data_IF_511531147100
#
_entry.id   IF_511531147100
#
_cell.length_a   1.000
_cell.length_b   1.000
_cell.length_c   1.000
_cell.angle_alpha   90.00
_cell.angle_beta   90.00
_cell.angle_gamma   90.00
#
_symmetry.space_group_name_H-M   'P 1'
#
loop_
_entity.id
_entity.type
_entity.pdbx_description
1 polymer ?
#
# COMPACT_ATOMS: atom_id res chain seq x y z
N UNK A 1 -3.62 -14.54 12.61
CA UNK A 1 -4.77 -14.43 11.36
C UNK A 1 -4.23 -14.34 10.11
N UNK A 2 -4.51 -15.16 9.21
CA UNK A 2 -3.97 -15.08 8.05
C UNK A 2 -5.14 -14.90 6.54
N UNK A 3 -4.96 -14.08 6.07
CA UNK A 3 -6.17 -14.31 4.86
C UNK A 3 -5.20 -14.07 3.32
N UNK A 4 -5.61 -14.84 2.54
CA UNK A 4 -5.49 -14.99 1.01
C UNK A 4 -6.44 -14.85 0.12
N UNK A 5 -6.73 -13.88 -0.51
CA UNK A 5 -7.69 -13.45 -1.66
C UNK A 5 -6.96 -13.34 -2.94
N UNK A 6 -7.68 -14.20 -3.88
CA UNK A 6 -7.33 -14.39 -5.10
C UNK A 6 -8.30 -14.16 -5.95
N UNK A 7 -8.21 -12.85 -7.17
CA UNK A 7 -9.09 -12.49 -7.80
C UNK A 7 -8.72 -12.70 -9.42
N UNK A 8 -9.63 -12.83 -10.38
CA UNK A 8 -9.71 -13.33 -11.90
C UNK A 8 -10.22 -12.14 -12.20
N UNK A 9 -10.14 -11.53 -13.79
CA UNK A 9 -11.18 -10.27 -14.47
C UNK A 9 -10.57 -10.85 -15.71
N UNK A 10 -11.64 -10.66 -16.65
CA UNK A 10 -11.81 -10.73 -18.38
C UNK A 10 -11.19 -12.31 -18.70
N UNK A 11 -11.09 -13.26 -17.79
CA UNK A 11 -10.79 -14.93 -18.32
C UNK A 11 -11.29 -15.34 -18.91
N UNK A 12 -12.93 -15.28 -18.33
CA UNK A 12 -14.32 -16.24 -18.94
C UNK A 12 -14.37 -15.67 -20.34
N UNK A 13 -14.45 -13.90 -19.81
CA UNK A 13 -15.06 -13.23 -21.69
C UNK A 13 -14.16 -13.88 -22.80
N UNK A 14 -12.85 -14.02 -22.10
CA UNK A 14 -11.71 -14.02 -23.23
C UNK A 14 -11.73 -15.74 -23.37
N UNK A 15 -11.92 -16.69 -22.61
CA UNK A 15 -11.95 -18.25 -23.03
C UNK A 15 -13.50 -18.28 -23.91
N UNK A 16 -14.77 -17.44 -23.56
CA UNK A 16 -15.82 -17.51 -24.75
C UNK A 16 -15.22 -16.79 -26.13
N UNK A 17 -14.72 -15.91 -25.75
CA UNK A 17 -14.03 -15.45 -27.44
C UNK A 17 -13.24 -16.41 -28.75
N UNK A 18 -12.33 -17.70 -27.38
CA UNK A 18 -11.53 -18.60 -27.99
C UNK A 18 -12.17 -19.39 -28.46
N UNK A 19 -13.04 -20.19 -28.13
CA UNK A 19 -14.21 -20.69 -28.35
C UNK A 19 -14.66 -20.30 -29.69
N UNK A 20 -15.19 -18.90 -29.86
CA UNK A 20 -15.40 -18.30 -31.27
C UNK A 20 -14.51 -18.44 -32.28
N UNK A 21 -13.32 -18.75 -31.99
CA UNK A 21 -12.08 -18.87 -33.23
C UNK A 21 -11.09 -17.67 -32.42
N UNK A 22 -11.49 -17.05 -31.66
CA UNK A 22 -10.29 -16.15 -31.43
C UNK A 22 -9.06 -16.10 -30.54
N UNK A 23 -7.99 -16.05 -30.81
CA UNK A 23 -6.84 -15.62 -29.78
C UNK A 23 -6.93 -15.71 -27.72
N UNK A 24 -7.13 -16.48 -27.10
CA UNK A 24 -6.95 -16.21 -25.63
C UNK A 24 -6.60 -14.80 -24.89
N UNK A 25 -5.51 -14.37 -25.80
CA UNK A 25 -4.37 -13.44 -25.78
C UNK A 25 -4.39 -12.43 -26.51
N UNK A 26 -5.32 -12.33 -27.19
CA UNK A 26 -5.48 -11.19 -28.40
C UNK A 26 -5.67 -10.14 -27.78
N UNK A 27 -4.93 -8.80 -28.27
CA UNK A 27 -5.36 -7.63 -27.52
C UNK A 27 -6.80 -7.09 -28.23
N UNK A 28 -7.07 -5.94 -27.30
CA UNK A 28 -8.33 -5.56 -28.34
C UNK A 28 -9.80 -5.85 -28.43
N UNK A 29 -9.71 -6.90 -27.82
CA UNK A 29 -10.88 -7.41 -27.60
C UNK A 29 -12.05 -6.47 -26.51
N UNK A 30 -13.32 -6.35 -27.09
CA UNK A 30 -14.62 -5.21 -26.38
C UNK A 30 -15.23 -6.22 -26.10
N UNK A 31 -16.07 -6.09 -24.80
CA UNK A 31 -17.53 -6.73 -24.44
C UNK A 31 -18.35 -5.98 -25.06
N UNK A 32 -19.41 -6.09 -25.53
CA UNK A 32 -20.86 -5.09 -25.51
C UNK A 32 -19.68 -3.57 -26.51
N UNK A 33 -18.79 -3.27 -26.96
CA UNK A 33 -18.14 -2.60 -27.15
C UNK A 33 -17.08 -2.06 -26.66
N UNK A 34 -16.81 -2.16 -25.34
CA UNK A 34 -16.40 -1.65 -23.86
C UNK A 34 -14.45 -2.80 -24.07
N UNK A 35 -13.67 -2.19 -23.70
CA UNK A 35 -12.34 -3.00 -24.05
C UNK A 35 -12.30 -3.36 -22.04
N UNK A 36 -12.36 -4.43 -21.90
CA UNK A 36 -12.37 -5.46 -20.53
C UNK A 36 -10.59 -5.50 -20.15
N UNK A 37 -10.36 -5.39 -18.99
CA UNK A 37 -9.36 -5.85 -18.45
C UNK A 37 -9.08 -7.41 -18.03
N UNK A 38 -7.83 -7.78 -18.44
CA UNK A 38 -7.50 -9.42 -18.41
C UNK A 38 -6.42 -8.90 -17.53
N UNK A 39 -6.81 -10.09 -16.01
CA UNK A 39 -5.41 -9.79 -15.02
C UNK A 39 -5.90 -10.83 -14.03
N UNK A 40 -5.13 -11.78 -13.58
CA UNK A 40 -4.82 -11.94 -11.94
C UNK A 40 -4.38 -11.35 -11.21
N UNK A 41 -4.84 -11.79 -9.98
CA UNK A 41 -4.73 -10.65 -8.48
C UNK A 41 -4.59 -11.68 -7.27
N UNK A 42 -3.33 -11.76 -6.45
CA UNK A 42 -3.05 -12.26 -5.52
C UNK A 42 -2.88 -11.13 -4.62
N UNK A 43 -3.45 -11.27 -3.39
CA UNK A 43 -3.06 -10.23 -2.51
C UNK A 43 -3.72 -11.51 -0.85
N UNK A 44 -2.25 -11.09 -0.38
CA UNK A 44 -2.29 -11.93 1.21
C UNK A 44 -1.53 -10.93 2.31
N UNK A 45 -2.15 -11.31 3.33
CA UNK A 45 -2.12 -10.07 4.79
C UNK A 45 -1.80 -11.71 5.96
N UNK A 46 -0.91 -11.27 6.88
CA UNK A 46 -0.85 -12.35 7.77
C UNK A 46 -0.56 -11.11 9.26
N UNK A 47 -1.31 -11.26 10.33
CA UNK A 47 -1.28 -10.62 11.46
C UNK A 47 -0.78 -11.35 12.34
N UNK A 48 -0.14 -10.89 12.90
CA UNK A 48 0.22 -11.46 14.81
C UNK A 48 0.22 -10.52 15.84
N UNK A 49 -0.36 -11.38 16.56
CA UNK A 49 -0.62 -10.29 18.02
C UNK A 49 -0.02 -10.93 19.38
N UNK A 50 0.73 -10.54 20.09
CA UNK A 50 1.70 -10.91 20.98
C UNK A 50 1.65 -10.46 22.34
N UNK A 51 0.78 -10.84 23.16
CA UNK A 51 0.00 -10.15 24.55
C UNK A 51 1.42 -10.16 25.35
N UNK A 52 2.08 -9.47 25.75
CA UNK A 52 3.24 -9.48 26.66
C UNK A 52 2.42 -9.47 28.37
N UNK A 53 1.24 -8.88 28.45
CA UNK A 53 0.25 -9.22 29.50
C UNK A 53 -0.68 -8.53 29.72
N UNK A 54 -1.28 -7.98 30.70
CA UNK A 54 -2.84 -7.44 30.14
C UNK A 54 -3.10 -5.96 29.91
N UNK A 55 -2.06 -5.53 30.43
CA UNK A 55 -2.16 -3.90 29.52
C UNK A 55 -0.42 -3.84 28.35
N UNK A 56 -0.10 -4.82 28.12
CA UNK A 56 0.46 -4.64 26.80
C UNK A 56 0.25 -5.34 25.56
N UNK A 57 0.86 -5.06 24.69
CA UNK A 57 0.30 -5.90 23.32
C UNK A 57 1.44 -5.43 22.50
N UNK A 58 2.24 -6.39 21.68
CA UNK A 58 2.60 -6.48 20.06
C UNK A 58 1.51 -6.65 18.98
N UNK A 59 1.46 -5.50 18.21
CA UNK A 59 0.38 -6.04 16.99
C UNK A 59 1.49 -5.84 16.04
N UNK A 60 1.55 -7.22 14.83
CA UNK A 60 2.09 -6.85 13.90
C UNK A 60 1.50 -7.17 12.57
N UNK A 61 1.95 -6.61 11.26
CA UNK A 61 1.29 -6.99 10.20
C UNK A 61 2.32 -7.02 9.25
N UNK A 62 2.25 -8.39 7.78
CA UNK A 62 2.64 -8.09 6.41
C UNK A 62 1.69 -8.12 5.57
N UNK A 63 1.83 -7.75 4.88
CA UNK A 63 1.03 -7.77 3.73
C UNK A 63 1.97 -7.84 2.72
N UNK A 64 1.26 -8.28 1.44
CA UNK A 64 1.91 -8.52 -0.27
C UNK A 64 0.89 -8.81 -1.10
N UNK A 65 0.76 -8.18 -2.23
CA UNK A 65 -0.16 -8.80 -3.20
C UNK A 65 0.49 -8.16 -4.34
N UNK A 66 0.11 -8.64 -5.56
CA UNK A 66 0.43 -9.00 -7.12
C UNK A 66 -0.76 -8.79 -7.94
N UNK A 67 -0.56 -8.11 -8.80
CA UNK A 67 -1.81 -8.17 -10.08
C UNK A 67 -0.76 -8.59 -11.37
N UNK A 68 -1.27 -9.40 -12.01
CA UNK A 68 -0.74 -9.95 -13.39
C UNK A 68 -1.67 -9.20 -14.95
N UNK A 69 -1.30 -8.23 -15.47
CA UNK A 69 -2.19 -8.16 -16.65
C UNK A 69 -1.14 -8.78 -17.65
N UNK A 70 -2.02 -9.10 -18.19
CA UNK A 70 -2.46 -9.95 -19.59
C UNK A 70 -3.10 -10.31 -20.76
N UNK A 71 -3.03 -10.52 -21.81
CA UNK A 71 -3.55 -10.39 -22.81
C UNK A 71 -4.55 -9.22 -23.46
N UNK A 72 -5.63 -9.23 -23.00
CA UNK A 72 -6.30 -7.77 -23.59
C UNK A 72 -5.97 -6.80 -23.02
N UNK A 73 -5.41 -6.75 -21.61
CA UNK A 73 -4.82 -5.81 -20.88
C UNK A 73 -3.10 -5.68 -20.82
N UNK A 74 -2.54 -4.45 -20.65
CA UNK A 74 -1.33 -4.21 -20.38
C UNK A 74 -1.14 -4.03 -18.79
N UNK A 75 -2.25 -3.11 -18.32
CA UNK A 75 -2.38 -2.37 -16.90
C UNK A 75 -3.71 -2.77 -16.72
N UNK A 76 -3.46 -3.26 -14.98
CA UNK A 76 -5.12 -3.69 -14.39
C UNK A 76 -5.82 -1.86 -14.27
N UNK A 77 -7.21 -2.29 -14.28
CA UNK A 77 -7.75 -0.73 -13.61
C UNK A 77 -7.02 -0.10 -12.58
N UNK A 78 -7.71 1.11 -12.38
CA UNK A 78 -6.66 1.91 -11.11
C UNK A 78 -7.44 1.55 -10.00
N UNK A 79 -8.96 1.05 -10.07
CA UNK A 79 -9.43 0.61 -9.19
C UNK A 79 -8.73 -0.51 -8.01
N UNK A 80 -8.10 -1.50 -9.47
CA UNK A 80 -8.02 -2.53 -8.49
C UNK A 80 -6.32 -2.84 -8.25
N UNK A 81 -5.89 -1.80 -8.85
CA UNK A 81 -4.21 -1.49 -8.20
C UNK A 81 -4.10 -0.99 -6.96
N UNK A 82 -2.66 -1.57 -6.33
CA UNK A 82 -2.51 -1.18 -4.93
C UNK A 82 -2.07 -0.19 -4.70
N UNK A 83 -2.23 1.16 -3.51
CA UNK A 83 -1.91 1.68 -2.82
C UNK A 83 -1.56 1.47 -1.78
N UNK A 84 -0.98 2.57 -0.95
CA UNK A 84 -0.41 2.55 0.29
C UNK A 84 -0.12 3.82 1.20
N UNK A 85 0.01 4.22 2.31
CA UNK A 85 0.14 5.32 2.76
C UNK A 85 -1.34 5.50 3.55
N UNK A 86 -1.85 6.59 4.55
CA UNK A 86 -2.71 6.59 5.35
C UNK A 86 -2.71 5.54 6.86
N UNK A 87 -3.95 5.93 7.65
CA UNK A 87 -4.41 5.60 9.25
C UNK A 87 -3.93 4.00 9.79
N UNK A 88 -4.28 3.05 7.80
CA UNK A 88 -4.37 1.45 8.22
C UNK A 88 -3.54 1.27 7.46
N UNK A 89 -2.10 2.01 6.71
CA UNK A 89 -1.09 1.30 5.96
C UNK A 89 0.01 2.14 6.57
N UNK A 90 0.70 2.90 5.77
CA UNK A 90 2.21 3.67 6.14
C UNK A 90 1.86 4.84 6.94
N UNK A 91 1.55 5.10 7.89
CA UNK A 91 1.13 6.46 9.21
C UNK A 91 1.89 7.32 8.90
N UNK A 92 3.19 7.32 8.73
CA UNK A 92 3.74 8.71 8.24
C UNK A 92 3.42 9.18 7.15
N UNK A 93 2.61 8.84 6.25
CA UNK A 93 2.16 9.62 5.28
C UNK A 93 0.52 9.68 4.44
N UNK A 94 0.58 10.25 3.71
CA UNK A 94 -0.78 10.31 3.47
C UNK A 94 -1.62 9.59 2.42
N UNK A 95 -2.92 8.78 2.48
CA UNK A 95 -3.08 8.28 1.22
C UNK A 95 -2.63 8.06 0.04
N UNK A 96 -2.15 7.39 -1.05
CA UNK A 96 -1.78 7.28 -2.21
C UNK A 96 -0.68 8.80 -2.06
N UNK A 97 0.32 8.66 -1.57
CA UNK A 97 1.09 9.96 -1.84
C UNK A 97 2.49 9.61 -1.82
N UNK A 98 2.88 7.89 -1.62
CA UNK A 98 3.85 7.43 -2.03
C UNK A 98 3.81 6.44 -3.17
N UNK A 99 4.94 5.82 -3.53
CA UNK A 99 5.11 5.24 -5.00
C UNK A 99 4.59 5.43 -6.03
N UNK A 100 4.59 4.64 -7.05
CA UNK A 100 5.82 2.88 -7.10
C UNK A 100 6.44 3.77 -7.05
N UNK A 101 7.42 2.70 -6.67
CA UNK A 101 8.75 2.43 -6.88
C UNK A 101 9.40 3.57 -5.93
N UNK A 102 10.75 4.47 -6.78
CA UNK A 102 11.23 5.86 -6.67
C UNK A 102 10.73 6.95 -7.89
N UNK A 103 9.45 6.43 -7.62
CA UNK A 103 8.84 7.73 -8.54
C UNK A 103 8.31 8.91 -7.54
N UNK A 104 8.69 10.24 -7.60
CA UNK A 104 8.68 11.17 -6.80
C UNK A 104 7.05 11.70 -6.59
N UNK A 105 6.37 12.18 -5.53
CA UNK A 105 5.06 12.65 -6.17
C UNK A 105 5.50 14.22 -6.53
N UNK A 106 4.14 14.48 -7.54
CA UNK A 106 4.22 15.94 -8.49
C UNK A 106 3.50 16.99 -7.46
N UNK A 107 4.20 17.89 -6.50
CA UNK A 107 3.48 18.47 -6.01
C UNK A 107 2.93 19.84 -6.78
N UNK A 108 3.20 20.36 -7.77
CA UNK A 108 2.37 21.00 -8.18
C UNK A 108 0.89 20.46 -9.15
N UNK A 109 0.97 19.37 -9.55
CA UNK A 109 0.00 18.36 -9.97
C UNK A 109 -1.75 17.99 -8.85
N UNK A 110 -2.77 18.84 -8.76
CA UNK A 110 -3.77 18.70 -7.79
C UNK A 110 -4.19 17.21 -7.84
N UNK A 111 -3.90 16.47 -8.67
CA UNK A 111 -4.50 15.07 -9.17
C UNK A 111 -3.04 14.12 -9.02
N UNK A 112 -1.77 14.50 -8.85
CA UNK A 112 -0.99 13.62 -8.38
C UNK A 112 -1.06 12.36 -7.90
N UNK A 113 -1.92 12.04 -6.85
CA UNK A 113 -2.24 10.86 -6.40
C UNK A 113 -2.77 9.82 -7.42
N UNK A 114 -3.52 10.27 -8.25
CA UNK A 114 -3.64 9.24 -8.89
C UNK A 114 -2.31 8.14 -10.04
N UNK A 115 -1.62 8.85 -9.68
CA UNK A 115 -0.44 8.34 -10.77
C UNK A 115 0.29 7.21 -8.98
N UNK A 116 -0.17 7.52 -7.90
CA UNK A 116 0.52 6.43 -6.89
C UNK A 116 0.14 5.67 -6.52
N UNK A 117 0.02 4.34 -7.73
CA UNK A 117 -0.90 3.24 -7.41
C UNK A 117 0.22 1.80 -8.00
N UNK A 118 0.16 0.90 -8.17
CA UNK A 118 1.18 -0.06 -8.61
C UNK A 118 0.54 -1.55 -8.58
N UNK A 119 1.18 -2.42 -8.69
CA UNK A 119 0.58 -3.95 -9.46
C UNK A 119 1.35 -4.55 -8.35
N UNK A 120 2.65 -4.53 -7.63
CA UNK A 120 3.07 -5.19 -6.48
C UNK A 120 2.74 -4.48 -5.08
N UNK A 121 2.37 -4.91 -4.00
CA UNK A 121 2.59 -4.39 -2.67
C UNK A 121 3.23 -5.13 -1.70
N UNK A 122 3.98 -4.54 -0.98
CA UNK A 122 4.34 -5.03 0.30
C UNK A 122 4.49 -3.96 1.35
N UNK A 123 4.03 -4.64 2.53
CA UNK A 123 4.06 -3.48 3.52
C UNK A 123 4.52 -4.49 4.88
N UNK A 124 4.89 -4.11 6.07
CA UNK A 124 5.02 -4.50 7.36
C UNK A 124 4.60 -3.33 8.29
N UNK A 125 3.97 -3.89 9.17
CA UNK A 125 3.50 -2.98 10.32
C UNK A 125 4.22 -3.49 11.44
N UNK A 126 4.53 -2.75 12.48
CA UNK A 126 4.70 -3.03 14.30
C UNK A 126 4.31 -2.57 14.95
N UNK A 127 3.30 -2.51 15.86
CA UNK A 127 2.91 -1.89 16.81
C UNK A 127 3.23 -2.24 18.64
N UNK A 128 3.70 -1.23 19.58
CA UNK A 128 3.26 -1.78 20.81
C UNK A 128 2.48 -0.63 21.55
N UNK A 129 1.58 -1.63 21.97
CA UNK A 129 0.35 -0.87 22.36
C UNK A 129 0.45 -1.26 24.01
N UNK A 130 0.21 -0.57 24.18
CA UNK A 130 0.03 0.02 26.36
C UNK A 130 -0.71 0.72 26.85
N UNK A 131 -1.37 0.09 28.09
CA UNK A 131 -2.51 0.62 29.07
C UNK A 131 -1.83 2.26 29.55
N UNK A 132 -2.52 3.23 29.38
CA UNK A 132 -2.26 4.68 29.48
C UNK A 132 -2.86 4.68 31.38
N UNK A 133 -4.30 4.67 31.47
CA UNK A 133 -5.44 4.81 32.33
C UNK A 133 -6.44 4.87 31.74
N UNK A 134 -7.44 4.04 32.36
CA UNK A 134 -8.74 3.40 31.66
C UNK A 134 -8.90 2.52 30.86
N UNK A 135 -9.68 3.61 29.92
CA UNK A 135 -9.78 3.30 28.29
C UNK A 135 -8.88 3.74 27.72
N UNK A 136 -7.92 4.56 28.28
CA UNK A 136 -7.38 5.50 27.17
C UNK A 136 -5.73 4.05 26.88
N UNK A 137 -5.70 3.98 26.00
CA UNK A 137 -3.97 3.36 25.74
C UNK A 137 -3.05 4.15 24.53
N UNK A 138 -1.80 3.94 24.78
CA UNK A 138 -0.63 4.52 23.90
C UNK A 138 -0.11 3.26 22.90
N UNK A 139 -0.08 3.91 21.83
CA UNK A 139 0.62 2.98 20.95
C UNK A 139 2.37 3.82 20.38
N UNK A 140 3.29 3.45 20.03
CA UNK A 140 4.02 3.79 19.30
C UNK A 140 4.20 2.23 17.94
N UNK A 141 4.70 3.00 16.69
CA UNK A 141 4.74 2.12 15.83
C UNK A 141 5.81 2.12 15.04
N UNK A 142 6.27 1.15 14.22
CA UNK A 142 6.79 1.37 12.86
C UNK A 142 6.60 0.70 11.72
N UNK A 143 5.72 1.48 10.83
CA UNK A 143 5.64 1.13 9.46
C UNK A 143 6.55 1.16 8.15
N UNK A 144 6.58 -0.39 7.40
CA UNK A 144 7.33 0.15 6.50
C UNK A 144 6.72 -0.75 5.13
N UNK A 145 7.09 -0.14 4.03
CA UNK A 145 6.83 -0.34 2.58
C UNK A 145 6.86 0.35 1.23
N UNK A 146 6.16 -0.26 -0.06
CA UNK A 146 6.30 0.79 -1.05
C UNK A 146 4.77 -0.12 -1.82
N UNK A 147 4.85 0.56 -2.69
CA UNK A 147 4.15 -0.15 -3.96
C UNK A 147 4.93 0.05 -5.37
N UNK A 148 4.78 -1.31 -6.47
CA UNK A 148 5.74 -0.99 -7.60
C UNK A 148 4.83 -1.27 -8.63
N UNK A 149 5.61 -0.95 -10.26
CA UNK A 149 4.95 -1.41 -11.35
C UNK A 149 5.23 -2.88 -11.60
N UNK A 150 4.71 -3.83 -12.06
CA UNK A 150 5.35 -5.28 -12.79
C UNK A 150 6.23 -4.92 -14.29
N UNK A 151 5.50 -3.42 -14.77
CA UNK A 151 6.51 -3.35 -16.28
C UNK A 151 6.94 -1.82 -15.76
N UNK A 152 7.66 -1.70 -17.34
CA UNK A 152 8.57 -0.38 -16.88
C UNK A 152 7.32 0.72 -17.65
N UNK A 153 7.75 1.75 -16.71
CA UNK A 153 6.04 2.64 -17.57
C UNK A 153 7.35 3.97 -17.81
N UNK A 154 7.15 4.64 -18.69
CA UNK A 154 7.88 5.89 -19.61
C UNK A 154 7.35 7.35 -18.39
N UNK A 155 6.26 6.94 -17.97
CA UNK A 155 5.00 8.40 -17.28
C UNK A 155 5.65 8.19 -16.35
N UNK A 156 5.93 7.16 -15.25
CA UNK A 156 6.57 6.94 -13.78
C UNK A 156 7.58 6.05 -13.74
N UNK A 157 9.08 6.72 -14.68
CA UNK A 157 10.48 6.26 -14.05
C UNK A 157 10.58 6.00 -13.01
N UNK A 158 11.24 4.72 -12.93
CA UNK A 158 11.92 4.57 -11.01
C UNK A 158 10.50 3.60 -10.89
N UNK A 159 9.65 3.27 -11.50
CA UNK A 159 8.25 2.91 -10.62
C UNK A 159 8.30 1.45 -10.99
N UNK A 160 9.09 0.76 -11.29
CA UNK A 160 9.08 -0.93 -11.42
C UNK A 160 10.03 -1.23 -10.73
N UNK A 161 9.32 -2.73 -10.11
CA UNK A 161 10.23 -3.35 -9.07
C UNK A 161 11.29 -4.02 -9.88
N UNK A 162 12.90 -3.78 -8.81
CA UNK A 162 13.72 -4.28 -8.93
C UNK A 162 14.39 -4.30 -8.18
N UNK A 163 15.34 -5.90 -8.05
CA UNK A 163 16.47 -6.36 -6.81
C UNK A 163 17.36 -4.45 -6.18
N UNK A 164 17.92 -4.55 -7.24
CA UNK A 164 18.94 -3.24 -7.12
C UNK A 164 18.22 -2.08 -6.66
N UNK A 165 17.16 -2.15 -6.92
CA UNK A 165 17.09 -1.01 -5.85
C UNK A 165 15.71 -0.90 -4.68
N UNK A 166 15.53 -2.02 -4.62
CA UNK A 166 14.36 -2.64 -3.83
C UNK A 166 14.71 -2.07 -2.52
N UNK A 167 15.71 -2.15 -2.00
CA UNK A 167 15.96 -1.62 -0.25
C UNK A 167 16.19 0.28 0.07
N UNK A 168 16.34 1.00 -1.22
CA UNK A 168 16.51 2.26 -1.53
C UNK A 168 14.74 3.03 -1.25
N UNK A 169 13.90 2.17 -1.97
CA UNK A 169 12.35 2.42 -2.57
C UNK A 169 11.23 1.76 -1.64
N UNK A 170 11.98 1.44 -0.04
CA UNK A 170 10.88 1.16 0.96
C UNK A 170 10.80 2.26 1.59
N UNK A 171 9.51 2.86 1.44
CA UNK A 171 9.33 4.15 2.62
C UNK A 171 9.27 3.93 4.19
N UNK A 172 9.93 4.47 4.85
CA UNK A 172 10.00 3.70 6.15
C UNK A 172 9.45 5.04 7.20
N UNK A 173 8.20 4.55 8.44
CA UNK A 173 7.64 5.86 8.80
C UNK A 173 7.49 5.12 10.66
N UNK A 174 7.83 5.86 11.47
CA UNK A 174 7.44 5.88 12.80
C UNK A 174 6.37 6.63 13.31
N UNK A 175 5.95 6.63 14.53
CA UNK A 175 4.94 7.52 15.28
C UNK A 175 4.52 6.94 16.95
N UNK A 176 3.92 8.04 16.89
CA UNK A 176 3.20 7.17 18.17
C UNK A 176 1.74 7.68 17.93
N UNK A 177 0.81 7.18 19.36
CA UNK A 177 -0.66 7.06 18.93
C UNK A 177 -1.14 7.29 19.77
N UNK A 178 -2.35 7.61 19.91
CA UNK A 178 -3.62 7.80 21.22
C UNK A 178 -4.80 6.44 20.90
N UNK A 179 -5.52 6.09 21.80
CA UNK A 179 -6.00 4.93 21.73
C UNK A 179 -7.15 5.30 22.73
N UNK A 180 -8.62 5.81 22.24
CA UNK A 180 -10.03 5.50 23.71
C UNK A 180 -10.63 4.23 23.31
N UNK A 181 -10.69 3.72 23.96
CA UNK A 181 -11.69 1.99 23.89
C UNK A 181 -12.71 2.40 24.82
N UNK A 182 -13.92 2.28 23.83
CA UNK A 182 -15.03 2.76 24.76
C UNK A 182 -15.92 0.67 24.40
N UNK A 183 -14.86 -0.02 24.31
CA UNK A 183 -15.44 -1.60 24.02
C UNK A 183 -15.90 -1.63 23.03
N UNK A 184 -17.02 -0.87 22.73
CA UNK A 184 -17.79 -1.05 20.95
C UNK A 184 -17.12 -0.12 20.06
N UNK A 185 -16.28 0.56 20.38
CA UNK A 185 -15.45 1.65 19.52
C UNK A 185 -14.56 1.90 19.98
N UNK A 186 -13.50 2.26 19.26
CA UNK A 186 -11.89 2.84 19.53
C UNK A 186 -11.56 4.02 18.78
N UNK A 187 -11.82 5.30 19.06
CA UNK A 187 -10.95 6.35 18.40
C UNK A 187 -9.66 6.13 18.87
N UNK A 188 -9.40 6.73 17.41
CA UNK A 188 -7.71 6.56 17.40
C UNK A 188 -7.10 8.50 16.66
N UNK A 189 -6.11 8.59 17.11
CA UNK A 189 -5.23 9.85 17.03
C UNK A 189 -3.90 9.00 16.63
N UNK A 190 -3.63 8.87 15.74
CA UNK A 190 -1.61 8.52 15.32
C UNK A 190 -1.06 10.13 14.91
N UNK A 191 0.37 10.34 15.44
CA UNK A 191 1.13 11.41 14.71
C UNK A 191 2.03 10.58 14.30
N UNK A 192 2.31 10.43 12.68
CA UNK A 192 3.46 9.67 12.02
C UNK A 192 4.95 10.69 11.60
N UNK A 193 5.91 9.70 11.57
CA UNK A 193 7.32 10.77 11.33
C UNK A 193 7.44 9.17 10.20
N UNK A 194 7.86 10.59 9.02
CA UNK A 194 8.64 9.73 7.79
C UNK A 194 10.01 9.55 8.25
N UNK A 195 10.87 8.86 8.60
CA UNK A 195 12.31 8.67 7.98
C UNK A 195 12.85 7.99 6.98
N UNK A 196 12.42 7.62 5.86
CA UNK A 196 12.77 7.54 4.39
C UNK A 196 11.65 7.63 3.39
N UNK A 197 12.01 8.77 2.87
CA UNK A 197 10.95 8.53 1.40
C UNK A 197 11.69 7.55 0.11
N UNK A 198 10.31 6.58 -0.32
CA UNK A 198 10.81 5.56 -1.30
C UNK A 198 12.14 6.70 -2.86
N UNK A 199 12.12 7.58 -2.83
CA UNK A 199 12.73 8.37 -3.70
C UNK A 199 13.79 9.93 -3.52
N UNK A 200 14.53 9.79 -4.50
CA UNK A 200 15.37 11.31 -4.20
C UNK A 200 14.80 12.35 -3.81
N UNK A 201 15.30 12.71 -2.47
CA UNK A 201 14.61 14.06 -1.90
C UNK A 201 15.67 15.01 -2.13
N UNK A 202 17.07 14.70 -2.74
CA UNK A 202 18.21 15.96 -2.43
C UNK A 202 18.85 15.60 -1.36
N UNK A 203 18.50 15.04 -0.63
CA UNK A 203 19.25 14.64 1.20
C UNK A 203 19.98 13.20 0.87
N UNK A 204 21.09 13.65 1.36
CA UNK A 204 22.18 12.10 1.13
C UNK A 204 21.68 11.11 2.60
N UNK A 205 22.10 9.91 2.73
CA UNK A 205 21.81 9.49 3.63
C UNK A 205 19.99 8.54 3.48
N UNK A 206 20.25 7.48 4.45
CA UNK A 206 18.79 6.90 4.79
C UNK A 206 17.78 7.68 5.13
N UNK A 207 17.86 8.79 6.09
CA UNK A 207 16.89 9.63 6.85
C UNK A 207 17.43 10.46 5.93
N UNK A 208 16.08 10.51 4.76
CA UNK A 208 16.38 11.71 3.57
C UNK A 208 15.35 12.85 3.77
N UNK A 209 14.60 12.66 4.80
CA UNK A 209 13.45 13.75 4.84
C UNK A 209 14.22 15.04 4.87
N UNK A 210 13.88 16.18 3.78
CA UNK A 210 14.47 17.36 3.90
C UNK A 210 14.24 17.88 5.10
N UNK A 211 13.23 18.38 5.43
CA UNK A 211 12.51 19.01 6.59
C UNK A 211 11.81 18.03 7.38
N UNK A 212 12.00 18.04 8.68
CA UNK A 212 11.35 17.28 10.17
C UNK A 212 9.63 17.64 9.65
N UNK A 213 9.64 18.80 9.43
CA UNK A 213 8.06 19.23 9.14
C UNK A 213 7.20 18.65 8.26
N UNK A 214 7.92 18.18 7.07
CA UNK A 214 7.71 17.63 5.79
C UNK A 214 6.89 16.20 5.73
N UNK A 215 8.02 15.58 6.46
CA UNK A 215 7.60 14.12 6.85
C UNK A 215 6.94 13.96 8.02
N UNK A 216 5.42 14.98 8.81
CA UNK A 216 5.07 15.06 9.57
C UNK A 216 3.78 14.36 8.97
N UNK A 217 2.75 13.79 9.55
CA UNK A 217 1.21 13.01 9.17
C UNK A 217 -0.04 12.80 10.29
N UNK A 218 -0.60 13.37 10.37
CA UNK A 218 -1.44 13.26 11.30
C UNK A 218 -2.73 12.67 11.01
N UNK A 219 -3.22 11.14 11.43
CA UNK A 219 -4.66 10.64 10.98
C UNK A 219 -5.50 10.65 12.58
N UNK A 220 -6.76 11.03 12.23
CA UNK A 220 -8.13 10.45 12.91
C UNK A 220 -8.60 9.11 12.98
N UNK A 221 -8.75 7.91 13.55
CA UNK A 221 -9.51 7.10 12.49
C UNK A 221 -10.34 5.93 13.60
N UNK A 222 -11.03 5.27 13.16
CA UNK A 222 -12.09 4.07 14.19
C UNK A 222 -11.17 2.98 13.74
N UNK A 223 -11.20 2.34 15.34
CA UNK A 223 -10.86 1.14 15.31
C UNK A 223 -9.26 1.08 15.22
N UNK A 224 -8.68 -0.54 15.47
CA UNK A 224 -7.15 -0.78 15.24
C UNK A 224 -6.98 -0.41 13.72
N UNK A 225 -5.68 -0.30 13.68
CA UNK A 225 -4.95 -0.31 12.12
C UNK A 225 -4.94 -1.95 11.51
N UNK A 226 -4.78 -2.80 12.12
CA UNK A 226 -5.08 -4.18 11.93
C UNK A 226 -4.95 -5.35 13.43
#
# INVERSE_FOLDING_TARGET
>A
WWQTTFGSAGNLTSLIYKAFGQSFSKEDKKLLGVPFAQFLKLNSEFRYHYRIDKNQMIASRIAGGVIWSYGNATTAPYTEQFYIGGANSIRAYSARSIGPGGYPPDKEKKYSYINHVGDIRMEANVEYRFRILGDLHGAIFLDAGNVWLMRKDKDRPDGQLTLKNFPKQVALGTGAGLRYDLDFLVFRFDWGVALHDPYDTGKKGYYNIPKFKDGMAWHFAIGYPF
#
